data_IF_517144603627
#
_entry.id   IF_517144603627
#
_cell.length_a   1.000
_cell.length_b   1.000
_cell.length_c   1.000
_cell.angle_alpha   90.00
_cell.angle_beta   90.00
_cell.angle_gamma   90.00
#
_symmetry.space_group_name_H-M   'P 1'
#
loop_
_entity.id
_entity.type
_entity.pdbx_description
1 polymer ?
#
# COMPACT_ATOMS: atom_id res chain seq x y z
N UNK A 1 0.97 6.83 6.86
CA UNK A 1 1.45 5.55 6.08
C UNK A 1 0.33 4.59 6.13
N UNK A 2 -0.14 4.40 7.47
CA UNK A 2 -1.84 3.55 7.85
C UNK A 2 -2.50 3.61 7.26
N UNK A 3 -3.22 4.78 6.65
CA UNK A 3 -4.34 5.08 6.29
C UNK A 3 -4.27 4.44 4.78
N UNK A 4 -3.19 5.39 3.78
CA UNK A 4 -3.22 4.86 2.67
C UNK A 4 -3.19 3.09 2.28
N UNK A 5 -2.59 2.19 3.57
CA UNK A 5 -2.39 1.12 3.55
C UNK A 5 -3.99 0.46 3.75
N UNK A 6 -4.68 0.67 4.76
CA UNK A 6 -6.12 0.64 4.76
C UNK A 6 -6.85 0.33 3.42
N UNK A 7 -6.31 1.72 2.92
CA UNK A 7 -7.46 2.23 1.81
C UNK A 7 -6.97 1.17 0.42
N UNK A 8 -5.57 0.80 0.62
CA UNK A 8 -5.22 -0.91 -0.74
C UNK A 8 -5.78 -1.66 -0.48
N UNK A 9 -5.84 -2.05 1.42
CA UNK A 9 -6.07 -3.74 1.28
C UNK A 9 -7.69 -3.55 0.86
N UNK A 10 -8.01 -2.66 1.62
CA UNK A 10 -9.44 -2.66 0.72
C UNK A 10 -9.71 -2.67 -1.03
N UNK A 11 -9.00 -1.90 -1.22
CA UNK A 11 -8.86 -2.16 -2.72
C UNK A 11 -8.77 -3.38 -2.93
N UNK A 12 -7.60 -3.85 -2.80
CA UNK A 12 -7.30 -5.69 -3.07
C UNK A 12 -8.59 -6.63 -2.57
N UNK A 13 -9.23 -6.65 -1.60
CA UNK A 13 -10.57 -7.24 -1.58
C UNK A 13 -11.35 -6.84 -2.37
N UNK A 14 -11.39 -5.60 -2.80
CA UNK A 14 -12.59 -5.37 -3.70
C UNK A 14 -12.37 -5.24 -4.94
N UNK A 15 -13.28 -6.22 -5.98
CA UNK A 15 -13.12 -5.90 -7.17
C UNK A 15 -13.60 -5.16 -7.97
N UNK A 16 -15.21 -4.42 -7.60
CA UNK A 16 -15.78 -3.25 -7.96
C UNK A 16 -15.13 -2.18 -7.15
N UNK A 17 -15.04 -1.24 -7.87
CA UNK A 17 -14.59 0.09 -7.80
C UNK A 17 -15.95 0.92 -6.63
N UNK A 18 -17.00 1.10 -7.16
CA UNK A 18 -18.34 1.18 -6.36
C UNK A 18 -18.32 0.86 -5.26
N UNK A 19 -18.16 -0.40 -4.75
CA UNK A 19 -18.18 -1.22 -3.56
C UNK A 19 -17.04 -0.23 -2.67
N UNK A 20 -15.64 -0.61 -3.53
CA UNK A 20 -14.62 0.58 -3.07
C UNK A 20 -14.66 1.61 -2.48
N UNK A 21 -15.60 2.04 -3.24
CA UNK A 21 -15.57 4.13 -2.64
C UNK A 21 -16.14 4.08 -1.65
N UNK A 22 -17.81 3.44 -1.72
CA UNK A 22 -18.08 3.42 0.02
C UNK A 22 -17.53 2.87 1.26
N UNK A 23 -16.48 1.50 0.83
CA UNK A 23 -15.81 1.32 2.14
C UNK A 23 -14.76 2.15 2.28
N UNK A 24 -14.17 3.05 1.31
CA UNK A 24 -13.25 4.31 1.29
C UNK A 24 -13.68 5.36 2.43
N UNK A 25 -14.88 5.53 2.12
CA UNK A 25 -15.40 6.52 2.99
C UNK A 25 -15.68 6.39 4.16
N UNK A 26 -16.16 4.94 4.02
CA UNK A 26 -16.19 4.35 5.91
C UNK A 26 -14.72 4.84 6.40
N UNK A 27 -13.76 4.29 5.93
CA UNK A 27 -12.67 3.94 7.03
C UNK A 27 -12.12 5.24 6.61
N UNK A 28 -12.32 6.57 5.90
CA UNK A 28 -11.96 7.68 6.23
C UNK A 28 -12.33 8.44 7.25
N UNK A 29 -13.98 8.26 7.30
CA UNK A 29 -15.18 8.49 8.64
C UNK A 29 -14.12 8.12 10.30
N UNK A 30 -13.91 6.46 10.21
CA UNK A 30 -12.95 6.05 11.24
C UNK A 30 -12.08 6.92 11.55
N UNK A 31 -11.03 7.34 10.48
CA UNK A 31 -9.73 8.06 10.93
C UNK A 31 -9.57 9.69 11.50
N UNK A 32 -11.26 10.25 10.80
CA UNK A 32 -11.49 11.77 11.21
C UNK A 32 -11.88 11.80 12.74
N UNK A 33 -12.83 10.50 12.86
CA UNK A 33 -13.27 10.44 14.33
C UNK A 33 -12.30 9.93 15.35
N UNK A 34 -11.34 9.79 15.34
CA UNK A 34 -10.19 9.41 16.03
C UNK A 34 -8.89 10.48 15.98
N UNK A 35 -9.10 11.46 15.00
CA UNK A 35 -7.84 12.42 14.29
C UNK A 35 -7.42 13.52 15.69
N UNK A 36 -8.30 13.71 16.62
CA UNK A 36 -8.48 14.85 17.60
C UNK A 36 -7.64 13.91 19.30
N UNK A 37 -7.33 12.59 19.25
CA UNK A 37 -6.81 12.17 20.22
C UNK A 37 -5.29 12.14 20.30
N UNK A 38 -5.07 13.20 21.47
CA UNK A 38 -3.86 13.91 22.01
C UNK A 38 -2.60 12.98 22.44
N UNK A 39 -3.64 12.08 23.56
CA UNK A 39 -2.99 11.32 24.72
C UNK A 39 -2.00 10.32 24.13
N UNK A 40 -0.66 10.25 24.27
CA UNK A 40 0.14 9.40 23.65
C UNK A 40 0.14 7.80 23.80
N UNK A 41 -0.61 7.53 25.12
CA UNK A 41 -0.91 6.16 24.98
C UNK A 41 -2.02 5.89 24.37
N UNK A 42 -3.12 6.26 24.46
CA UNK A 42 -4.58 6.21 23.08
C UNK A 42 -4.19 6.44 22.12
N UNK A 43 -3.27 7.18 21.74
CA UNK A 43 -2.89 6.98 19.87
C UNK A 43 -1.95 5.64 19.77
N UNK A 44 -0.98 4.82 20.89
CA UNK A 44 -0.35 3.76 20.63
C UNK A 44 -1.39 2.68 20.58
N UNK A 45 -2.17 2.64 21.38
CA UNK A 45 -3.68 1.67 21.42
C UNK A 45 -4.03 1.98 20.39
N UNK A 46 -4.27 2.90 19.55
CA UNK A 46 -5.11 2.92 18.34
C UNK A 46 -4.39 2.28 17.42
N UNK A 47 -3.60 2.53 17.21
CA UNK A 47 -2.02 2.24 16.55
C UNK A 47 -2.11 0.72 15.91
N UNK A 48 -2.05 0.47 17.05
CA UNK A 48 -1.73 -1.36 17.46
C UNK A 48 -2.84 -2.40 17.01
N UNK A 49 -4.13 -1.39 17.82
CA UNK A 49 -5.37 -2.11 17.32
C UNK A 49 -5.62 -2.33 15.77
N UNK A 50 -5.07 -0.96 14.78
CA UNK A 50 -5.09 -0.81 13.63
C UNK A 50 -4.48 -1.60 13.00
N UNK A 51 -3.49 -1.69 13.22
CA UNK A 51 -2.09 -2.57 13.04
C UNK A 51 -2.47 -4.33 12.53
N UNK A 52 -3.18 -4.44 13.93
CA UNK A 52 -3.42 -6.16 14.27
C UNK A 52 -4.65 -6.21 13.23
N UNK A 53 -5.39 -5.19 12.99
CA UNK A 53 -6.89 -5.43 12.06
C UNK A 53 -6.08 -5.20 10.15
N UNK A 54 -5.31 -4.73 10.43
CA UNK A 54 -4.85 -4.93 8.81
C UNK A 54 -3.94 -6.25 8.80
N UNK A 55 -3.09 -6.59 9.67
CA UNK A 55 -2.35 -8.08 9.49
C UNK A 55 -3.66 -9.20 9.47
N UNK A 56 -5.42 -9.14 10.33
CA UNK A 56 -5.91 -10.52 10.20
C UNK A 56 -6.23 -10.36 8.64
N UNK A 57 -7.06 -9.17 8.19
CA UNK A 57 -7.30 -9.03 7.20
C UNK A 57 -6.13 -8.80 5.33
N UNK A 58 -5.20 -9.34 5.85
CA UNK A 58 -4.24 -9.06 4.80
C UNK A 58 -4.59 -10.22 3.83
N UNK A 59 -4.97 -9.48 2.33
CA UNK A 59 -5.31 -10.62 1.12
C UNK A 59 -4.18 -11.39 1.25
N UNK A 60 -3.94 -12.42 0.50
CA UNK A 60 -2.68 -13.52 0.39
C UNK A 60 -2.37 -13.23 -0.62
N UNK A 61 -3.00 -12.76 -1.78
CA UNK A 61 -2.76 -12.29 -3.38
C UNK A 61 -2.79 -10.47 -3.24
N UNK A 62 -1.97 -9.73 -3.05
CA UNK A 62 -2.71 -8.21 -3.28
C UNK A 62 -1.98 -8.07 -4.76
N UNK A 63 -3.01 -7.14 -4.84
CA UNK A 63 -2.67 -6.11 -6.35
C UNK A 63 -1.30 -5.44 -6.41
N UNK A 64 -0.52 -6.16 -7.56
CA UNK A 64 0.94 -5.12 -7.99
C UNK A 64 0.79 -5.04 -9.65
N UNK A 65 1.12 -3.58 -9.98
CA UNK A 65 1.08 -2.94 -10.68
C UNK A 65 2.38 -4.16 -11.38
N UNK A 66 2.19 -4.00 -12.39
CA UNK A 66 2.60 -5.59 -13.57
C UNK A 66 4.49 -5.23 -13.41
N UNK A 67 4.58 -3.54 -13.51
CA UNK A 67 5.90 -3.53 -13.67
C UNK A 67 6.81 -3.41 -12.55
N UNK A 68 5.81 -3.03 -11.18
CA UNK A 68 6.65 -3.16 -10.37
C UNK A 68 7.34 -4.37 -9.45
N UNK A 69 8.13 -4.37 -8.62
CA UNK A 69 8.68 -5.63 -7.68
C UNK A 69 8.11 -6.68 -7.64
N UNK A 70 8.04 -8.02 -8.21
CA UNK A 70 6.85 -8.68 -8.11
C UNK A 70 5.74 -8.65 -8.86
N UNK A 71 5.52 -7.44 -10.07
CA UNK A 71 4.64 -7.58 -10.49
C UNK A 71 4.74 -8.61 -11.73
N UNK A 72 4.08 -9.07 -12.86
CA UNK A 72 4.11 -9.99 -14.16
C UNK A 72 5.04 -9.26 -15.25
N UNK A 73 5.50 -8.00 -15.29
CA UNK A 73 6.26 -7.75 -16.57
C UNK A 73 7.55 -6.97 -15.57
N UNK A 74 7.59 -7.33 -14.19
CA UNK A 74 9.16 -7.18 -13.81
C UNK A 74 10.20 -7.60 -14.10
N UNK A 75 11.19 -6.63 -14.71
CA UNK A 75 12.43 -7.26 -15.29
C UNK A 75 12.38 -7.84 -16.77
N UNK A 76 11.50 -7.84 -17.18
CA UNK A 76 10.93 -8.45 -18.34
C UNK A 76 11.96 -7.94 -19.79
N UNK A 77 12.37 -6.86 -19.79
CA UNK A 77 12.98 -6.23 -20.66
C UNK A 77 14.05 -5.07 -20.02
N UNK A 78 14.94 -5.74 -19.57
CA UNK A 78 16.52 -5.29 -18.90
C UNK A 78 17.03 -4.86 -20.32
N UNK A 79 17.40 -3.32 -19.55
CA UNK A 79 18.69 -3.20 -20.84
C UNK A 79 19.95 -3.85 -20.34
N UNK A 80 20.50 -4.54 -21.54
CA UNK A 80 21.88 -5.11 -21.33
C UNK A 80 22.79 -4.46 -20.37
N UNK A 81 23.83 -4.71 -19.46
CA UNK A 81 24.56 -3.69 -18.92
C UNK A 81 25.56 -3.38 -20.10
N UNK A 82 26.07 -2.05 -20.09
CA UNK A 82 26.99 -1.58 -20.73
C UNK A 82 28.23 -2.45 -19.81
N UNK A 83 28.97 -3.09 -20.82
CA UNK A 83 30.11 -3.89 -20.29
C UNK A 83 31.62 -3.16 -20.58
N UNK A 84 31.31 -2.56 -21.73
CA UNK A 84 32.33 -1.82 -22.41
C UNK A 84 33.29 -0.77 -21.82
N UNK A 85 34.09 -0.39 -21.68
CA UNK A 85 35.11 1.00 -21.10
C UNK A 85 34.77 2.26 -21.90
N UNK A 86 34.21 3.68 -21.02
CA UNK A 86 33.98 4.76 -22.03
C UNK A 86 35.11 4.79 -23.13
N UNK A 87 34.79 5.33 -24.59
CA UNK A 87 35.61 5.44 -25.06
C UNK A 87 37.25 6.44 -24.49
N UNK A 88 38.07 6.42 -25.51
CA UNK A 88 39.78 6.79 -24.82
C UNK A 88 39.12 8.47 -25.22
N UNK A 89 39.04 8.95 -24.59
CA UNK A 89 39.45 10.88 -24.64
C UNK A 89 38.16 11.73 -25.02
N UNK A 90 36.89 11.38 -24.04
CA UNK A 90 36.45 12.57 -23.37
C UNK A 90 36.63 13.11 -22.13
#
# INVERSE_FOLDING_TARGET
>A
RLYRRSLKLALDWSVHRYLWRGQAMYIRSLFEANANVREPRQQRILFDQTEELLKQWKHPDPYRPPTAPGGSKYERNLVCPILDPPPPGC
#
